data_IF_992926325547
#
_entry.id   IF_992926325547
#
_cell.length_a   1.000
_cell.length_b   1.000
_cell.length_c   1.000
_cell.angle_alpha   90.00
_cell.angle_beta   90.00
_cell.angle_gamma   90.00
#
_symmetry.space_group_name_H-M   'P 1'
#
loop_
_entity.id
_entity.type
_entity.pdbx_description
1 polymer ?
#
# COMPACT_ATOMS: atom_id res chain seq x y z
N UNK A 1 -5.37 24.11 -11.80
CA UNK A 1 -5.11 25.04 -10.53
C UNK A 1 -6.06 26.34 -11.21
N UNK A 2 -7.10 26.76 -10.11
CA UNK A 2 -7.97 27.62 -9.84
C UNK A 2 -8.08 29.00 -8.84
N UNK A 3 -8.24 29.95 -9.45
CA UNK A 3 -7.77 31.04 -7.83
C UNK A 3 -8.70 30.39 -6.51
N UNK A 4 -9.92 29.81 -6.67
CA UNK A 4 -10.65 29.55 -5.45
C UNK A 4 -9.93 28.06 -4.69
N UNK A 5 -8.59 27.57 -5.61
CA UNK A 5 -8.04 26.27 -4.62
C UNK A 5 -7.11 26.78 -3.39
N UNK A 6 -6.54 28.18 -3.69
CA UNK A 6 -6.51 29.12 -2.44
C UNK A 6 -7.16 28.92 -1.42
N UNK A 7 -8.50 28.63 -0.89
CA UNK A 7 -9.20 27.99 0.02
C UNK A 7 -8.67 27.39 1.09
N UNK A 8 -7.90 26.35 0.25
CA UNK A 8 -7.14 25.19 1.43
C UNK A 8 -5.62 25.42 1.51
N UNK A 9 -5.45 26.54 1.19
CA UNK A 9 -4.08 27.11 2.19
C UNK A 9 -4.29 27.91 2.90
N UNK A 10 -5.75 28.68 3.03
CA UNK A 10 -5.89 29.48 3.72
C UNK A 10 -6.62 28.80 4.89
N UNK A 11 -6.44 27.38 5.25
CA UNK A 11 -7.81 26.80 6.63
C UNK A 11 -6.54 26.77 7.53
N UNK A 12 -6.78 26.89 8.89
CA UNK A 12 -5.98 26.10 9.71
C UNK A 12 -5.45 24.67 9.45
N UNK A 13 -3.87 24.25 9.36
CA UNK A 13 -3.93 22.99 9.73
C UNK A 13 -4.22 22.21 10.93
N UNK A 14 -4.89 21.31 10.43
CA UNK A 14 -5.54 20.01 11.60
C UNK A 14 -4.71 19.19 11.82
N UNK A 15 -3.95 18.81 12.53
CA UNK A 15 -3.30 17.44 12.57
C UNK A 15 -3.74 16.16 12.59
N UNK A 16 -4.69 16.51 13.58
CA UNK A 16 -5.68 14.89 13.41
C UNK A 16 -6.22 14.42 12.00
N UNK A 17 -6.81 15.61 11.51
CA UNK A 17 -7.55 15.40 9.85
C UNK A 17 -6.37 14.99 8.82
N UNK A 18 -5.12 15.67 9.19
CA UNK A 18 -4.23 15.35 7.91
C UNK A 18 -3.54 14.05 8.45
N UNK A 19 -3.22 13.73 9.52
CA UNK A 19 -1.91 12.90 9.72
C UNK A 19 -3.11 11.58 10.15
N UNK A 20 -4.35 11.37 10.56
CA UNK A 20 -4.61 10.34 11.06
C UNK A 20 -4.77 8.87 10.05
N UNK A 21 -4.63 9.04 8.93
CA UNK A 21 -4.48 8.03 7.68
C UNK A 21 -3.06 7.91 7.96
N UNK A 22 -2.03 8.39 7.93
CA UNK A 22 -0.50 8.06 7.74
C UNK A 22 0.05 7.63 8.90
N UNK A 23 -0.86 8.07 10.35
CA UNK A 23 -0.44 7.14 11.90
C UNK A 23 -1.38 5.86 11.88
N UNK A 24 -2.06 5.63 11.27
CA UNK A 24 -2.85 4.43 10.88
C UNK A 24 -2.02 3.15 10.45
N UNK A 25 -2.21 4.03 8.95
CA UNK A 25 -0.93 2.88 7.76
C UNK A 25 0.29 2.78 8.65
N UNK A 26 0.58 3.78 9.72
CA UNK A 26 2.32 3.03 10.09
C UNK A 26 2.09 1.80 11.02
N UNK A 27 1.06 2.14 12.14
CA UNK A 27 0.94 1.16 12.76
C UNK A 27 0.19 -0.57 12.12
N UNK A 28 -0.60 -0.49 10.63
CA UNK A 28 -1.03 -1.64 10.31
C UNK A 28 0.18 -2.27 9.55
N UNK A 29 1.12 -1.39 9.13
CA UNK A 29 2.33 -1.93 8.23
C UNK A 29 3.48 -2.32 9.35
N UNK A 30 3.99 -1.74 10.26
CA UNK A 30 4.53 -2.22 11.64
C UNK A 30 4.03 -3.41 11.73
N UNK A 31 2.91 -4.16 11.96
CA UNK A 31 2.62 -5.59 12.12
C UNK A 31 2.31 -6.66 10.35
N UNK A 32 2.46 -6.16 9.19
CA UNK A 32 2.54 -6.59 8.63
C UNK A 32 3.25 -7.36 8.10
N UNK A 33 3.19 -9.19 8.16
CA UNK A 33 4.16 -9.86 7.94
C UNK A 33 4.76 -9.80 6.93
N UNK A 34 5.96 -10.12 6.92
CA UNK A 34 7.03 -10.63 5.57
C UNK A 34 7.57 -11.59 5.89
N UNK A 35 7.70 -12.12 4.16
CA UNK A 35 8.96 -13.39 3.82
C UNK A 35 10.19 -13.13 4.13
N UNK A 36 11.25 -14.12 4.72
CA UNK A 36 12.44 -13.91 5.21
C UNK A 36 12.68 -14.15 3.55
N UNK A 37 14.02 -14.05 2.81
CA UNK A 37 14.63 -13.91 1.23
C UNK A 37 14.83 -15.39 1.35
N UNK A 38 14.24 -15.81 0.47
CA UNK A 38 14.72 -17.02 0.14
C UNK A 38 15.36 -17.42 -1.68
N UNK A 39 16.49 -17.57 -1.89
CA UNK A 39 16.55 -17.47 -3.52
C UNK A 39 16.35 -18.13 -4.36
N UNK A 40 16.30 -20.00 -3.70
CA UNK A 40 15.65 -20.84 -4.63
C UNK A 40 13.49 -20.72 -5.12
N UNK A 41 13.23 -19.74 -3.98
CA UNK A 41 11.58 -19.81 -3.75
C UNK A 41 11.70 -18.39 -4.32
N UNK A 42 12.30 -17.50 -4.19
CA UNK A 42 12.10 -16.54 -5.33
C UNK A 42 12.37 -16.75 -6.90
N UNK A 43 13.56 -17.24 -7.31
CA UNK A 43 13.91 -17.57 -8.70
C UNK A 43 12.44 -18.32 -9.22
N UNK A 44 11.80 -19.31 -8.48
CA UNK A 44 10.84 -20.21 -8.89
C UNK A 44 9.57 -19.69 -9.02
N UNK A 45 9.45 -17.98 -7.92
CA UNK A 45 8.83 -17.73 -8.25
C UNK A 45 8.63 -16.61 -9.85
N UNK A 46 9.60 -16.16 -9.90
CA UNK A 46 9.71 -15.30 -10.97
C UNK A 46 9.61 -16.34 -12.31
N UNK A 47 10.20 -17.14 -12.48
CA UNK A 47 9.78 -18.62 -13.37
C UNK A 47 8.31 -18.79 -13.37
N UNK A 48 6.85 -18.88 -12.57
CA UNK A 48 5.84 -18.87 -12.34
C UNK A 48 5.18 -17.39 -12.91
N UNK A 49 5.71 -16.58 -12.82
CA UNK A 49 5.46 -15.17 -13.86
C UNK A 49 5.73 -15.28 -15.51
N UNK A 50 6.69 -16.59 -15.51
CA UNK A 50 6.89 -16.45 -17.23
C UNK A 50 8.26 -15.82 -17.58
N UNK A 51 8.72 -15.42 -16.56
CA UNK A 51 10.28 -14.51 -16.26
C UNK A 51 11.73 -15.49 -16.34
N UNK A 52 12.44 -14.90 -16.83
CA UNK A 52 14.13 -15.59 -16.81
C UNK A 52 14.48 -14.54 -15.02
N UNK A 53 14.80 -15.39 -14.07
CA UNK A 53 15.31 -14.96 -12.95
C UNK A 53 16.78 -14.51 -13.00
N UNK A 54 17.74 -14.83 -14.24
CA UNK A 54 19.12 -14.35 -14.67
C UNK A 54 18.85 -13.03 -15.65
N UNK A 55 17.77 -12.91 -15.83
CA UNK A 55 17.80 -11.38 -16.46
C UNK A 55 16.85 -10.11 -16.14
N UNK A 56 16.88 -8.57 -16.26
CA UNK A 56 15.99 -8.25 -16.04
C UNK A 56 14.37 -8.28 -16.27
N UNK A 57 13.76 -7.74 -15.44
CA UNK A 57 12.36 -8.18 -15.43
C UNK A 57 11.56 -7.31 -16.36
N UNK A 58 10.96 -7.64 -16.57
CA UNK A 58 9.72 -7.01 -17.25
C UNK A 58 8.32 -6.68 -16.23
N UNK A 59 7.89 -5.47 -16.04
CA UNK A 59 6.58 -5.41 -15.85
C UNK A 59 5.56 -6.07 -16.25
N UNK A 60 4.83 -6.74 -14.80
CA UNK A 60 3.60 -7.82 -15.36
C UNK A 60 2.70 -7.33 -15.83
N UNK A 61 2.49 -5.88 -15.96
CA UNK A 61 1.14 -4.77 -15.95
C UNK A 61 1.66 -4.47 -17.41
N UNK A 62 2.76 -4.14 -17.83
CA UNK A 62 3.09 -3.17 -19.38
C UNK A 62 3.77 -3.89 -20.20
N UNK A 63 4.67 -4.71 -19.69
CA UNK A 63 5.65 -5.31 -20.51
C UNK A 63 7.17 -4.24 -20.87
N UNK A 64 6.98 -3.14 -20.43
CA UNK A 64 8.43 -2.11 -19.91
C UNK A 64 9.24 -2.70 -19.02
N UNK A 65 10.63 -2.48 -18.79
CA UNK A 65 11.41 -2.51 -18.11
C UNK A 65 11.04 -2.47 -16.36
N UNK A 66 11.19 -3.41 -15.21
CA UNK A 66 10.51 -3.32 -14.27
C UNK A 66 11.71 -2.44 -13.24
N UNK A 67 11.15 -1.74 -12.24
CA UNK A 67 12.20 -0.91 -12.10
C UNK A 67 11.76 -1.11 -10.48
N UNK A 68 10.34 -1.09 -9.88
CA UNK A 68 9.97 -1.93 -8.28
C UNK A 68 9.06 -2.56 -8.04
N UNK A 69 8.80 -3.47 -6.85
CA UNK A 69 7.70 -4.39 -6.94
C UNK A 69 6.25 -3.46 -6.44
N UNK A 70 5.35 -3.85 -6.84
CA UNK A 70 3.91 -3.86 -6.78
C UNK A 70 3.54 -4.35 -5.70
N UNK A 71 2.58 -4.31 -4.61
CA UNK A 71 1.92 -4.45 -3.81
C UNK A 71 0.47 -4.98 -4.54
N UNK A 72 0.32 -5.99 -4.86
CA UNK A 72 -0.59 -6.61 -5.29
C UNK A 72 -2.54 -6.29 -4.90
N UNK A 73 -2.32 -6.41 -3.53
CA UNK A 73 -2.85 -6.00 -2.68
C UNK A 73 -2.43 -5.23 -1.56
N UNK A 74 -3.25 -4.07 -1.26
CA UNK A 74 -2.82 -2.82 -0.46
C UNK A 74 -2.60 -3.71 1.03
N UNK A 75 -1.38 -2.91 1.39
CA UNK A 75 -0.74 -3.94 2.98
C UNK A 75 -1.88 -3.23 4.30
N UNK A 76 -2.69 -1.88 3.70
CA UNK A 76 -3.64 -1.09 4.49
C UNK A 76 -5.35 -0.76 3.67
N UNK A 77 -6.09 -1.59 4.42
CA UNK A 77 -7.33 -0.94 3.81
C UNK A 77 -8.11 -0.55 5.42
N UNK A 78 -8.81 0.33 4.32
CA UNK A 78 -10.02 1.07 5.86
C UNK A 78 -9.22 1.57 7.11
N UNK A 79 -7.35 1.43 7.30
CA UNK A 79 -6.98 2.15 8.34
C UNK A 79 -6.45 0.60 9.39
N UNK A 80 -6.55 -0.46 8.27
CA UNK A 80 -6.22 -1.30 9.36
C UNK A 80 -5.32 -2.20 8.30
N UNK A 81 -4.73 -3.33 8.48
CA UNK A 81 -3.71 -4.26 8.04
C UNK A 81 -4.95 -5.05 7.16
N UNK A 82 -4.54 -5.01 6.06
CA UNK A 82 -5.68 -6.12 4.99
C UNK A 82 -5.73 -7.33 4.88
N UNK A 83 -4.84 -8.29 5.43
CA UNK A 83 -4.91 -9.55 5.34
C UNK A 83 -3.18 -9.45 4.62
N UNK A 84 -2.63 -8.81 3.54
CA UNK A 84 -1.47 -9.04 2.50
C UNK A 84 -0.41 -8.39 3.15
N UNK A 85 0.36 -9.13 3.65
CA UNK A 85 1.71 -8.82 4.36
C UNK A 85 2.85 -8.50 2.89
N UNK A 86 4.00 -7.97 3.39
CA UNK A 86 5.43 -7.86 2.63
C UNK A 86 5.59 -9.40 1.84
N UNK A 87 4.84 -10.00 1.79
CA UNK A 87 4.75 -11.41 0.99
C UNK A 87 5.55 -11.62 0.15
N UNK A 88 5.88 -12.42 -0.73
CA UNK A 88 6.32 -12.87 -1.68
C UNK A 88 5.35 -13.06 -3.17
N UNK A 89 4.10 -13.58 -2.75
CA UNK A 89 2.87 -14.11 -3.71
C UNK A 89 2.14 -12.70 -3.46
N UNK A 90 2.45 -11.59 -2.88
CA UNK A 90 1.97 -9.86 -3.03
C UNK A 90 2.62 -8.97 -3.76
N UNK A 91 3.19 -9.57 -4.30
CA UNK A 91 4.73 -8.70 -5.46
C UNK A 91 4.79 -8.72 -6.85
N UNK A 92 4.70 -8.11 -7.38
CA UNK A 92 4.92 -8.41 -8.92
C UNK A 92 5.88 -7.13 -9.21
N UNK A 93 6.91 -7.85 -9.85
CA UNK A 93 7.38 -6.64 -10.64
C UNK A 93 7.04 -5.70 -11.77
N UNK A 94 7.16 -4.56 -11.28
CA UNK A 94 6.60 -3.37 -12.58
C UNK A 94 7.73 -2.39 -12.48
N UNK A 95 6.77 -1.47 -13.19
CA UNK A 95 7.64 -0.10 -13.44
C UNK A 95 6.85 1.11 -12.68
N UNK A 96 7.85 2.11 -12.00
CA UNK A 96 7.52 3.24 -11.48
C UNK A 96 6.31 3.81 -11.79
N UNK A 97 5.75 4.09 -13.66
CA UNK A 97 4.24 4.79 -13.78
C UNK A 97 3.44 3.74 -13.45
N UNK A 98 3.27 2.43 -13.69
CA UNK A 98 2.55 1.44 -13.08
C UNK A 98 2.08 1.33 -12.15
N UNK A 99 3.19 1.01 -11.15
CA UNK A 99 3.20 1.22 -9.31
C UNK A 99 2.15 2.76 -8.74
N UNK A 100 2.53 3.73 -9.33
CA UNK A 100 2.43 4.78 -9.34
C UNK A 100 0.75 4.78 -9.67
N UNK A 101 0.27 4.68 -11.21
CA UNK A 101 -1.53 4.64 -11.61
C UNK A 101 -2.35 3.43 -10.75
N UNK A 102 -1.68 2.36 -10.49
CA UNK A 102 -2.82 1.05 -9.74
C UNK A 102 -2.71 1.48 -8.24
N UNK A 103 -1.99 2.25 -7.76
CA UNK A 103 -2.35 2.38 -6.55
C UNK A 103 -3.06 1.66 -5.72
N UNK A 104 -3.94 2.00 -4.61
CA UNK A 104 -4.76 1.14 -4.51
C UNK A 104 -6.10 0.61 -4.97
N UNK A 105 -5.87 0.65 -6.22
CA UNK A 105 -6.81 -0.17 -7.21
C UNK A 105 -6.12 -1.72 -6.85
N UNK A 106 -7.47 -2.67 -7.36
CA UNK A 106 -7.14 -3.60 -7.70
C UNK A 106 -6.27 -4.35 -8.85
N UNK A 107 -5.82 -5.53 -9.42
CA UNK A 107 -5.03 -5.55 -10.11
C UNK A 107 -5.70 -5.47 -11.57
N UNK A 108 -6.95 -6.09 -11.65
CA UNK A 108 -7.70 -6.27 -12.38
C UNK A 108 -8.10 -5.21 -13.30
N UNK A 109 -8.47 -4.29 -12.05
CA UNK A 109 -9.65 -2.88 -12.51
C UNK A 109 -8.41 -2.70 -13.11
N UNK A 110 -7.22 -2.56 -12.49
CA UNK A 110 -5.89 -1.53 -13.49
C UNK A 110 -5.39 -1.88 -14.50
N UNK A 111 -5.19 -3.43 -14.96
CA UNK A 111 -5.25 -3.94 -16.33
C UNK A 111 -6.44 -3.76 -17.34
N UNK A 112 -7.58 -3.59 -16.58
CA UNK A 112 -8.70 -3.37 -17.78
C UNK A 112 -8.25 -1.64 -17.90
N UNK A 113 -7.47 -0.72 -17.16
CA UNK A 113 -7.37 0.37 -17.58
C UNK A 113 -6.28 0.98 -18.56
N UNK A 114 -5.36 -0.20 -18.53
CA UNK A 114 -4.28 -0.42 -19.45
C UNK A 114 -4.56 -0.13 -21.04
N UNK A 115 -3.91 0.72 -22.38
CA UNK A 115 -3.82 0.67 -23.31
C UNK A 115 -3.64 -0.59 -23.70
N UNK A 116 -4.01 -1.39 -23.85
CA UNK A 116 -3.67 -3.00 -24.86
C UNK A 116 -4.70 -3.30 -25.41
N UNK A 117 -4.07 -4.72 -26.51
CA UNK A 117 -5.58 -5.19 -27.16
C UNK A 117 -5.61 -6.68 -25.88
N UNK A 118 -6.72 -6.87 -25.95
CA UNK A 118 -7.78 -7.88 -25.04
C UNK A 118 -6.68 -9.25 -24.81
N UNK A 119 -6.32 -9.95 -26.48
CA UNK A 119 -5.14 -10.64 -26.38
C UNK A 119 -4.29 -10.35 -25.62
N UNK A 120 -3.60 -9.66 -25.51
CA UNK A 120 -2.67 -9.15 -24.53
C UNK A 120 -2.81 -9.10 -22.93
N UNK A 121 -4.13 -8.38 -22.38
CA UNK A 121 -4.79 -8.38 -21.28
C UNK A 121 -4.76 -9.36 -20.49
N UNK A 122 -5.18 -10.65 -21.41
CA UNK A 122 -6.12 -12.04 -21.29
C UNK A 122 -4.80 -12.47 -21.26
N UNK A 123 -3.56 -12.61 -21.97
CA UNK A 123 -2.50 -13.29 -21.58
C UNK A 123 -1.86 -12.79 -20.13
N UNK A 124 -1.90 -11.49 -19.46
CA UNK A 124 -1.19 -11.17 -18.32
C UNK A 124 -2.19 -11.44 -16.96
N UNK A 125 -3.46 -11.23 -17.43
CA UNK A 125 -4.59 -11.95 -16.67
C UNK A 125 -4.06 -13.10 -16.23
N UNK A 126 -4.21 -14.33 -17.11
CA UNK A 126 -3.48 -15.64 -16.65
C UNK A 126 -2.14 -15.70 -16.12
N UNK A 127 -1.52 -14.96 -16.80
CA UNK A 127 -0.30 -15.33 -15.74
C UNK A 127 -0.03 -14.55 -14.43
N UNK A 128 -0.99 -13.41 -13.74
CA UNK A 128 -1.09 -12.96 -12.60
C UNK A 128 -1.63 -13.88 -11.70
N UNK A 129 -3.09 -14.37 -12.56
CA UNK A 129 -3.98 -15.22 -12.12
C UNK A 129 -3.53 -16.48 -11.46
N UNK A 130 -2.43 -16.86 -12.29
CA UNK A 130 -1.63 -18.30 -12.02
C UNK A 130 -0.39 -18.08 -11.25
N UNK A 131 0.20 -17.01 -11.19
CA UNK A 131 0.96 -16.93 -10.04
C UNK A 131 0.78 -16.78 -8.71
N UNK A 132 -0.76 -15.58 -8.16
CA UNK A 132 -1.61 -15.66 -6.86
C UNK A 132 -2.23 -16.55 -6.82
N UNK A 133 -2.51 -17.65 -7.64
CA UNK A 133 -3.15 -18.85 -7.31
C UNK A 133 -1.87 -19.86 -6.63
N UNK A 134 -0.88 -19.48 -6.76
CA UNK A 134 0.05 -20.28 -6.37
C UNK A 134 0.76 -20.18 -5.02
N UNK A 135 0.94 -18.62 -5.39
CA UNK A 135 2.21 -18.15 -3.71
C UNK A 135 1.05 -16.91 -2.93
N UNK A 136 -0.04 -16.50 -3.28
CA UNK A 136 -0.83 -15.77 -2.39
C UNK A 136 -0.75 -16.42 -1.28
N UNK A 137 -1.03 -15.56 0.00
CA UNK A 137 -0.85 -16.09 1.57
C UNK A 137 -2.07 -14.82 1.64
N UNK A 138 -3.70 -15.19 2.69
CA UNK A 138 -3.58 -14.49 3.33
C UNK A 138 -3.53 -14.67 4.79
N UNK A 139 -2.61 -13.84 5.21
CA UNK A 139 -2.07 -13.54 7.11
C UNK A 139 -3.28 -13.19 7.54
N UNK A 140 -3.38 -14.13 9.07
CA UNK A 140 -4.31 -13.87 10.09
C UNK A 140 -3.05 -12.88 11.01
N UNK A 141 -3.69 -11.83 11.53
CA UNK A 141 -2.90 -11.40 12.96
C UNK A 141 -3.39 -12.09 14.62
N UNK A 142 -2.80 -11.77 15.15
CA UNK A 142 -3.14 -12.62 16.46
C UNK A 142 -3.55 -11.67 17.14
N UNK A 143 -4.62 -10.86 16.76
CA UNK A 143 -5.82 -9.92 17.70
C UNK A 143 -6.23 -9.79 19.04
N UNK A 144 -5.98 -11.58 19.06
CA UNK A 144 -6.37 -11.44 20.96
C UNK A 144 -5.08 -11.68 21.65
N UNK A 145 -3.96 -11.62 21.15
CA UNK A 145 -2.13 -11.19 21.71
C UNK A 145 -2.22 -10.26 22.65
N UNK A 146 -1.56 -10.09 23.85
CA UNK A 146 -1.39 -9.14 24.43
C UNK A 146 -0.68 -7.82 24.25
N UNK A 147 0.92 -8.08 23.33
CA UNK A 147 1.11 -7.39 22.15
C UNK A 147 0.48 -6.76 21.34
N UNK A 148 -0.70 -7.38 21.19
CA UNK A 148 -1.15 -5.84 20.06
C UNK A 148 -2.57 -5.60 20.55
N UNK A 149 -3.21 -5.58 21.67
CA UNK A 149 -4.06 -5.42 22.26
C UNK A 149 -2.90 -3.83 23.05
N UNK A 150 -1.98 -3.77 23.73
CA UNK A 150 -0.94 -2.96 24.13
C UNK A 150 -0.75 -2.03 22.35
N UNK A 151 -0.48 -2.65 21.59
CA UNK A 151 -0.26 -1.52 20.21
C UNK A 151 -0.66 -1.09 20.41
N UNK A 152 -2.46 -1.61 20.08
CA UNK A 152 -3.80 -0.37 19.77
C UNK A 152 -3.95 0.19 20.29
N UNK A 153 -3.63 0.23 22.20
CA UNK A 153 -3.99 1.22 22.68
C UNK A 153 -2.87 2.31 22.71
N UNK A 154 -1.60 1.88 22.46
CA UNK A 154 -0.42 3.04 21.97
C UNK A 154 -0.77 3.94 21.25
N UNK A 155 -1.53 2.91 19.56
CA UNK A 155 -2.09 4.18 18.67
C UNK A 155 -3.27 5.05 19.02
N UNK A 156 -4.33 4.25 20.04
CA UNK A 156 -4.90 5.59 20.60
C UNK A 156 -4.63 6.22 21.29
N UNK A 157 -3.47 6.15 21.87
CA UNK A 157 -3.02 7.71 22.99
C UNK A 157 -2.34 8.63 22.06
N UNK A 158 -1.27 8.16 20.70
CA UNK A 158 -1.07 8.76 19.64
C UNK A 158 -1.89 9.38 19.47
N UNK A 159 -3.22 9.03 18.73
CA UNK A 159 -4.32 10.49 18.33
C UNK A 159 -4.94 10.96 19.14
N UNK A 160 -4.86 10.54 20.05
CA UNK A 160 -5.02 10.92 21.20
C UNK A 160 -4.70 12.72 21.95
N UNK A 161 -3.26 12.14 21.69
CA UNK A 161 -1.94 13.56 21.86
C UNK A 161 -2.33 14.32 20.95
N UNK A 162 -2.33 14.07 19.49
CA UNK A 162 -2.90 14.95 18.51
C UNK A 162 -3.90 15.63 18.22
N UNK A 163 -5.22 14.92 19.25
CA UNK A 163 -6.57 16.05 19.48
C UNK A 163 -6.09 17.02 20.09
N UNK A 164 -5.25 16.33 21.48
CA UNK A 164 -4.93 17.53 22.24
C UNK A 164 -3.94 18.97 21.86
N UNK A 165 -3.03 18.19 20.91
CA UNK A 165 -2.50 19.11 20.12
C UNK A 165 -3.19 20.02 19.19
N UNK A 166 -4.22 19.33 18.63
CA UNK A 166 -4.96 20.51 17.56
C UNK A 166 -5.49 21.19 18.74
N UNK A 167 -6.51 21.37 19.76
CA UNK A 167 -6.58 22.07 21.17
C UNK A 167 -6.19 22.71 21.07
N UNK A 168 -4.71 23.01 21.95
CA UNK A 168 -3.64 24.15 22.31
C UNK A 168 -3.46 24.54 20.55
N UNK A 169 -3.18 24.39 19.52
CA UNK A 169 -2.67 25.06 18.11
C UNK A 169 -4.04 26.25 18.28
N UNK A 170 -5.09 25.54 18.53
CA UNK A 170 -6.55 26.58 18.04
C UNK A 170 -6.30 27.89 19.18
N UNK A 171 -6.23 27.53 20.53
CA UNK A 171 -5.79 28.39 21.47
C UNK A 171 -4.78 29.10 21.21
N UNK A 172 -3.68 29.26 20.76
CA UNK A 172 -2.31 29.88 20.28
C UNK A 172 -2.86 30.71 19.05
N UNK A 173 -3.66 30.15 18.03
CA UNK A 173 -3.92 31.08 17.26
C UNK A 173 -4.76 31.75 17.30
N UNK A 174 -5.79 32.02 18.52
CA UNK A 174 -7.13 32.55 18.70
C UNK A 174 -6.07 34.13 19.84
N UNK A 175 -5.27 33.68 20.46
CA UNK A 175 -4.52 34.41 21.27
C UNK A 175 -3.33 35.29 19.94
N UNK A 176 -3.13 34.88 18.75
CA UNK A 176 -2.51 35.44 17.94
C UNK A 176 -3.13 36.74 16.93
N UNK A 177 -4.66 35.91 17.31
CA UNK A 177 -5.50 37.07 16.24
C UNK A 177 -6.17 37.67 16.68
N UNK A 178 -6.06 38.08 18.12
CA UNK A 178 -6.84 39.52 19.07
C UNK A 178 -5.82 40.21 19.29
#
# INVERSE_FOLDING_TARGET
MRYHDIKRHLKPYAIVAMRKTTINHAFASAIAPCDDYNDERVRKAIQDLGQDPDKDLDCIYCGTLAETWDHVFATVKQSEFSGHGHRLGNLLPCCKPCNSKKGNKSWDVYLSLLNQTEAERSARRVVIGGYLSKHQVLDQLPVNHPDYEELDEIKAQVLALFARADELATRIRRRNAA
#
